data_IF_469723524468
#
_entry.id   IF_469723524468
#
_cell.length_a   1.000
_cell.length_b   1.000
_cell.length_c   1.000
_cell.angle_alpha   90.00
_cell.angle_beta   90.00
_cell.angle_gamma   90.00
#
_symmetry.space_group_name_H-M   'P 1'
#
loop_
_entity.id
_entity.type
_entity.pdbx_description
1 polymer ?
#
# COMPACT_ATOMS: atom_id res chain seq x y z
N UNK A 1 -31.40 3.74 -28.60
CA UNK A 1 -29.75 4.26 -28.08
C UNK A 1 -29.78 3.12 -26.92
N UNK A 2 -29.49 1.90 -27.14
CA UNK A 2 -28.93 0.74 -25.68
C UNK A 2 -27.92 1.33 -25.37
N UNK A 3 -28.02 1.66 -24.01
CA UNK A 3 -26.82 2.03 -22.79
C UNK A 3 -26.01 0.35 -23.25
N UNK A 4 -24.46 0.75 -23.52
CA UNK A 4 -23.33 -0.16 -23.24
C UNK A 4 -23.37 -0.51 -21.79
N UNK A 5 -23.93 -1.52 -20.58
CA UNK A 5 -23.52 -1.87 -19.97
C UNK A 5 -22.27 -2.11 -19.57
N UNK A 6 -20.93 -1.88 -19.60
CA UNK A 6 -19.66 -2.37 -19.84
C UNK A 6 -19.76 -3.66 -17.90
N UNK A 7 -20.24 -4.65 -18.28
CA UNK A 7 -20.00 -6.02 -17.45
C UNK A 7 -18.82 -6.28 -18.06
N UNK A 8 -17.38 -5.98 -17.59
CA UNK A 8 -16.40 -6.38 -17.61
C UNK A 8 -16.26 -7.71 -16.32
N UNK A 9 -16.23 -8.92 -16.65
CA UNK A 9 -16.23 -9.65 -15.57
C UNK A 9 -14.39 -9.71 -15.53
N UNK A 10 -14.01 -9.73 -14.61
CA UNK A 10 -12.42 -9.96 -14.26
C UNK A 10 -12.35 -11.37 -13.78
N UNK A 11 -12.50 -12.22 -14.15
CA UNK A 11 -12.88 -13.15 -13.53
C UNK A 11 -11.40 -14.15 -14.19
N UNK A 12 -10.60 -14.32 -13.13
CA UNK A 12 -9.27 -14.84 -13.79
C UNK A 12 -7.63 -13.44 -13.95
N UNK A 13 -7.92 -12.41 -13.10
CA UNK A 13 -6.23 -11.84 -13.01
C UNK A 13 -5.56 -12.74 -12.30
N UNK A 14 -4.76 -13.41 -11.80
CA UNK A 14 -3.60 -13.65 -11.44
C UNK A 14 -3.11 -12.28 -10.32
N UNK A 15 -3.28 -12.24 -9.56
CA UNK A 15 -3.40 -11.06 -8.76
C UNK A 15 -1.52 -10.91 -8.49
N UNK A 16 -1.79 -9.43 -9.49
CA UNK A 16 -0.36 -8.89 -10.09
C UNK A 16 0.57 -8.68 -8.65
N UNK A 17 0.08 -8.48 -7.38
CA UNK A 17 1.14 -8.21 -6.59
C UNK A 17 1.43 -9.43 -5.86
N UNK A 18 0.52 -10.87 -5.89
CA UNK A 18 1.82 -12.10 -5.68
C UNK A 18 2.29 -12.43 -6.97
N UNK A 19 2.85 -11.88 -7.90
CA UNK A 19 3.72 -12.07 -8.39
C UNK A 19 5.23 -11.57 -8.46
N UNK A 20 5.44 -10.90 -7.29
CA UNK A 20 6.43 -10.29 -6.99
C UNK A 20 7.12 -10.25 -6.18
N UNK A 21 8.43 -10.27 -5.39
CA UNK A 21 9.04 -10.49 -4.07
C UNK A 21 9.14 -9.36 -3.26
N UNK A 22 9.35 -8.24 -3.58
CA UNK A 22 10.06 -7.00 -3.37
C UNK A 22 8.65 -5.77 -4.12
N UNK A 23 9.00 -5.13 -3.27
CA UNK A 23 7.97 -3.54 -3.03
C UNK A 23 8.57 -2.81 -4.63
N UNK A 24 10.05 -2.69 -4.34
CA UNK A 24 10.42 -1.94 -5.89
C UNK A 24 10.52 -2.62 -6.76
N UNK A 25 10.88 -3.67 -7.33
CA UNK A 25 10.50 -4.64 -8.59
C UNK A 25 8.87 -4.36 -9.08
N UNK A 26 8.10 -4.77 -8.12
CA UNK A 26 6.57 -4.29 -8.44
C UNK A 26 6.39 -2.94 -9.33
N UNK A 27 6.73 -2.12 -7.96
CA UNK A 27 6.49 -0.40 -9.07
C UNK A 27 6.96 -0.37 -9.86
N UNK A 28 8.30 -0.51 -10.34
CA UNK A 28 9.18 -0.28 -11.13
C UNK A 28 8.69 -1.05 -12.69
N UNK A 29 8.25 -2.26 -12.94
CA UNK A 29 7.69 -3.21 -14.18
C UNK A 29 6.46 -1.94 -13.88
N UNK A 30 5.48 -1.85 -13.08
CA UNK A 30 4.40 -1.38 -13.27
C UNK A 30 4.15 0.00 -14.03
N UNK A 31 5.61 0.46 -13.50
CA UNK A 31 5.46 2.25 -13.55
C UNK A 31 5.61 1.49 -15.33
N UNK A 32 6.57 1.12 -16.20
CA UNK A 32 6.99 0.84 -17.23
C UNK A 32 6.43 0.14 -18.18
N UNK A 33 5.25 -1.04 -17.60
CA UNK A 33 4.28 -1.09 -18.51
C UNK A 33 3.09 0.17 -18.54
N UNK A 34 2.54 1.10 -17.71
CA UNK A 34 1.92 1.83 -18.32
C UNK A 34 2.76 3.20 -18.66
N UNK A 35 4.20 3.21 -18.89
CA UNK A 35 4.73 4.46 -19.67
C UNK A 35 4.62 3.66 -21.08
N UNK A 36 4.45 2.12 -20.98
CA UNK A 36 4.89 1.71 -22.77
C UNK A 36 3.04 1.84 -23.11
N UNK A 37 2.24 1.47 -22.23
CA UNK A 37 0.62 2.22 -22.63
C UNK A 37 0.63 3.87 -23.32
N UNK A 38 1.38 4.24 -22.72
CA UNK A 38 1.31 6.24 -22.68
C UNK A 38 2.01 6.30 -23.92
N UNK A 39 3.12 5.55 -24.13
CA UNK A 39 4.10 5.66 -25.65
C UNK A 39 3.05 5.08 -27.18
N UNK A 40 2.16 3.85 -26.69
CA UNK A 40 1.98 3.63 -27.93
C UNK A 40 0.94 4.38 -27.98
N UNK A 41 0.00 5.14 -27.52
CA UNK A 41 -0.79 6.04 -28.29
C UNK A 41 -0.45 7.38 -28.53
N UNK A 42 0.70 7.57 -28.31
CA UNK A 42 2.00 8.98 -28.15
C UNK A 42 2.47 8.95 -29.84
N UNK A 43 2.53 10.48 -30.36
CA UNK A 43 3.16 10.62 -31.44
C UNK A 43 4.82 10.32 -31.13
N UNK A 44 5.79 9.96 -32.04
CA UNK A 44 7.23 9.49 -32.04
C UNK A 44 7.74 10.53 -31.47
N UNK A 45 7.80 11.77 -31.66
CA UNK A 45 7.98 13.30 -31.01
C UNK A 45 8.13 13.40 -29.52
N UNK A 46 6.76 12.72 -28.62
CA UNK A 46 6.04 12.87 -27.44
C UNK A 46 6.21 11.89 -26.65
N UNK A 47 6.86 10.79 -27.42
CA UNK A 47 7.31 9.35 -26.61
C UNK A 47 8.58 9.91 -25.26
N UNK A 48 8.08 9.03 -23.83
CA UNK A 48 9.26 9.39 -23.10
C UNK A 48 9.78 7.96 -22.80
N UNK A 49 10.99 8.66 -23.26
CA UNK A 49 12.52 7.63 -23.03
C UNK A 49 13.45 7.91 -21.76
N UNK A 50 14.41 6.95 -21.54
CA UNK A 50 15.01 6.80 -20.47
C UNK A 50 14.83 6.29 -19.31
N UNK A 51 15.44 6.66 -18.12
CA UNK A 51 14.38 6.10 -16.26
C UNK A 51 13.73 6.44 -16.42
N UNK A 52 12.64 6.03 -15.64
CA UNK A 52 11.61 6.05 -14.69
C UNK A 52 11.98 7.47 -13.76
N UNK A 53 10.74 8.45 -13.84
CA UNK A 53 10.60 9.70 -13.01
C UNK A 53 10.12 8.97 -11.96
N UNK A 54 10.27 10.22 -10.84
CA UNK A 54 9.74 9.97 -9.67
C UNK A 54 8.09 10.16 -9.73
N UNK A 55 7.90 10.79 -10.54
CA UNK A 55 6.20 11.23 -10.75
C UNK A 55 5.57 10.08 -11.41
N UNK A 56 6.19 9.03 -11.75
CA UNK A 56 5.77 8.13 -12.26
C UNK A 56 5.71 6.97 -11.57
N UNK A 57 7.03 6.52 -10.81
CA UNK A 57 6.82 6.01 -9.79
C UNK A 57 5.53 5.97 -8.69
N UNK A 58 5.78 7.43 -8.51
CA UNK A 58 4.74 8.05 -7.39
C UNK A 58 2.68 7.86 -7.93
N UNK A 59 2.76 8.37 -9.19
CA UNK A 59 1.60 7.60 -10.16
C UNK A 59 1.28 6.46 -9.85
N UNK A 60 2.25 5.18 -10.54
CA UNK A 60 2.19 3.92 -9.75
C UNK A 60 1.75 3.30 -8.61
N UNK A 61 2.35 4.11 -7.86
CA UNK A 61 2.17 3.53 -6.45
C UNK A 61 0.61 3.78 -5.91
N UNK A 62 0.30 5.20 -6.24
CA UNK A 62 -0.90 5.60 -5.93
C UNK A 62 -1.55 5.05 -6.65
N UNK A 63 -2.13 4.07 -7.57
CA UNK A 63 -2.37 3.48 -8.14
C UNK A 63 -2.91 2.21 -7.76
N UNK A 64 -1.61 1.48 -7.24
CA UNK A 64 -1.49 -0.24 -6.50
C UNK A 64 -2.34 0.32 -5.16
N UNK A 65 -1.94 1.30 -4.65
CA UNK A 65 -2.67 1.59 -3.10
C UNK A 65 -4.17 1.45 -3.84
N UNK A 66 -4.60 2.15 -4.86
CA UNK A 66 -6.35 2.50 -5.22
C UNK A 66 -6.66 0.83 -5.30
N UNK A 67 -5.96 0.20 -5.78
CA UNK A 67 -6.44 -1.26 -6.25
C UNK A 67 -6.29 -2.00 -5.35
N UNK A 68 -5.51 -1.67 -4.34
CA UNK A 68 -5.28 -2.34 -2.53
C UNK A 68 -6.18 -2.49 -1.89
N UNK A 69 -6.69 -1.00 -1.80
CA UNK A 69 -7.57 -0.60 -0.90
C UNK A 69 -9.25 -1.05 -1.72
N UNK A 70 -9.38 -0.98 -3.31
CA UNK A 70 -10.51 -1.72 -3.41
C UNK A 70 -10.84 -3.18 -3.42
N UNK A 71 -9.71 -4.19 -3.81
CA UNK A 71 -9.92 -5.47 -3.71
C UNK A 71 -9.88 -5.42 -1.52
N UNK A 72 -9.82 -4.81 -0.67
CA UNK A 72 -9.47 -4.82 1.41
C UNK A 72 -10.93 -3.98 1.27
N UNK A 73 -11.46 -3.17 0.74
CA UNK A 73 -12.22 -2.15 1.48
C UNK A 73 -13.24 -1.94 0.69
N UNK A 74 -13.95 -2.90 -0.19
CA UNK A 74 -14.29 -2.27 -1.57
C UNK A 74 -15.94 -1.78 -0.74
N UNK A 75 -16.77 -2.65 0.04
CA UNK A 75 -18.50 -1.89 0.44
C UNK A 75 -17.69 -1.01 1.85
N UNK A 76 -16.88 -0.63 1.94
CA UNK A 76 -16.09 0.63 2.45
C UNK A 76 -16.51 2.15 1.98
N UNK A 77 -15.24 1.64 0.73
CA UNK A 77 -15.54 2.89 -0.38
C UNK A 77 -16.80 3.00 -0.79
N UNK A 78 -17.78 2.07 -1.31
CA UNK A 78 -18.52 2.32 -1.84
C UNK A 78 -19.68 3.07 -0.74
N UNK A 79 -19.68 2.88 0.50
CA UNK A 79 -20.50 3.23 1.94
C UNK A 79 -19.87 4.66 1.83
N UNK A 80 -18.69 4.76 1.61
CA UNK A 80 -18.49 6.59 1.96
C UNK A 80 -18.45 7.05 0.77
N UNK A 81 -18.89 6.52 -0.63
CA UNK A 81 -18.60 7.48 -1.40
C UNK A 81 -20.27 8.29 -1.75
N UNK A 82 -21.35 7.08 -1.24
CA UNK A 82 -22.52 7.02 -1.57
C UNK A 82 -23.28 7.90 -0.39
N UNK A 83 -23.24 7.76 0.36
CA UNK A 83 -23.48 7.61 1.90
C UNK A 83 -22.83 8.29 2.93
N UNK A 84 -21.31 8.84 3.13
CA UNK A 84 -21.10 9.25 3.94
C UNK A 84 -20.51 8.64 5.06
N UNK A 85 -21.30 7.46 5.56
CA UNK A 85 -21.04 7.00 6.69
C UNK A 85 -20.79 5.57 6.20
N UNK A 86 -20.13 4.86 7.40
CA UNK A 86 -19.99 3.36 7.48
C UNK A 86 -20.62 2.65 7.95
N UNK A 87 -21.16 1.35 7.73
CA UNK A 87 -21.80 0.44 8.39
C UNK A 87 -20.98 -0.08 10.08
N UNK A 88 -21.82 -0.37 11.08
CA UNK A 88 -21.19 -0.66 12.05
C UNK A 88 -20.57 -2.06 12.56
N UNK A 89 -20.32 -2.97 11.39
CA UNK A 89 -19.61 -4.19 10.91
C UNK A 89 -18.69 -3.54 10.50
N UNK A 90 -18.01 -2.35 9.96
CA UNK A 90 -16.94 -2.22 9.12
C UNK A 90 -15.64 -2.11 10.26
N UNK A 91 -14.48 -2.22 10.09
CA UNK A 91 -13.18 -2.66 10.45
C UNK A 91 -12.69 -1.01 10.49
N UNK A 92 -13.08 0.00 9.68
CA UNK A 92 -12.99 1.27 9.49
C UNK A 92 -13.72 2.17 10.35
N UNK A 93 -14.85 1.79 11.44
CA UNK A 93 -16.03 2.40 11.96
C UNK A 93 -15.23 3.86 12.48
N UNK A 94 -14.06 3.38 13.81
CA UNK A 94 -13.63 4.13 14.71
C UNK A 94 -12.50 5.39 14.18
N UNK A 95 -12.07 4.78 12.91
CA UNK A 95 -11.43 6.11 12.16
C UNK A 95 -11.89 7.04 11.44
N UNK A 96 -11.22 8.23 11.70
CA UNK A 96 -11.72 9.24 10.81
C UNK A 96 -11.28 9.57 9.41
N UNK A 97 -11.74 9.21 8.15
CA UNK A 97 -11.25 8.66 6.94
C UNK A 97 -12.27 9.11 5.99
N UNK A 98 -11.48 9.88 5.13
CA UNK A 98 -12.03 10.40 3.65
C UNK A 98 -11.49 9.83 2.62
N UNK A 99 -11.85 10.23 0.94
CA UNK A 99 -11.39 9.69 -0.47
C UNK A 99 -10.77 10.42 -0.58
N UNK A 100 -9.61 11.13 -1.18
CA UNK A 100 -8.65 11.77 -2.12
C UNK A 100 -9.00 12.29 -2.70
N UNK A 101 -8.82 13.82 -3.80
CA UNK A 101 -8.47 13.74 -5.05
C UNK A 101 -7.77 12.85 -6.36
N UNK A 102 -7.20 12.07 -5.25
CA UNK A 102 -6.52 10.96 -6.48
C UNK A 102 -7.16 9.64 -5.99
N UNK A 103 -8.53 9.61 -5.43
CA UNK A 103 -9.55 8.65 -5.06
C UNK A 103 -8.87 7.46 -4.13
N UNK A 104 -7.88 7.74 -3.64
CA UNK A 104 -7.44 6.92 -2.29
C UNK A 104 -7.44 7.28 -0.72
N UNK A 105 -8.22 6.17 -0.17
CA UNK A 105 -9.09 6.21 1.49
C UNK A 105 -7.67 6.94 1.95
N UNK A 106 -7.94 7.75 3.23
CA UNK A 106 -6.99 8.59 4.33
C UNK A 106 -7.92 8.58 5.62
N UNK A 107 -7.06 8.42 6.38
CA UNK A 107 -7.09 9.02 7.48
C UNK A 107 -7.34 10.60 8.05
N UNK A 108 -7.56 10.85 9.08
CA UNK A 108 -7.65 12.11 9.14
C UNK A 108 -6.93 12.09 11.07
N UNK A 109 -6.13 12.58 11.49
CA UNK A 109 -5.59 12.52 12.59
C UNK A 109 -5.33 13.98 13.09
N UNK A 110 -4.83 13.61 14.65
CA UNK A 110 -4.29 15.28 15.28
C UNK A 110 -3.34 16.16 14.61
N UNK A 111 -2.48 15.36 13.56
CA UNK A 111 -1.29 16.34 12.84
C UNK A 111 -1.88 17.10 11.87
N UNK A 112 -3.16 17.43 11.82
CA UNK A 112 -3.71 18.04 10.24
C UNK A 112 -3.15 19.67 10.62
N UNK A 113 -2.81 20.28 11.69
CA UNK A 113 -2.35 21.16 11.50
C UNK A 113 -0.54 21.21 11.99
N UNK A 114 -0.26 20.46 11.65
CA UNK A 114 1.56 20.38 11.78
C UNK A 114 2.32 20.79 10.10
N UNK A 115 3.55 21.16 10.55
CA UNK A 115 4.28 21.38 9.53
C UNK A 115 4.57 19.99 9.00
N UNK A 116 4.16 18.70 8.95
CA UNK A 116 4.46 17.42 8.45
C UNK A 116 3.77 17.24 7.40
N UNK A 117 4.77 16.37 5.60
CA UNK A 117 4.13 16.48 4.54
C UNK A 117 2.75 15.68 4.93
N UNK A 118 1.82 16.09 3.72
CA UNK A 118 0.45 15.53 3.72
C UNK A 118 0.61 14.17 3.92
N UNK A 119 0.94 13.03 3.68
CA UNK A 119 1.14 11.67 3.96
C UNK A 119 1.20 11.54 5.79
N UNK A 120 2.68 12.29 5.95
CA UNK A 120 2.08 12.19 7.87
C UNK A 120 1.21 12.48 8.04
N UNK A 121 0.37 13.55 7.82
CA UNK A 121 -0.94 13.95 8.28
C UNK A 121 -1.87 13.17 8.28
N UNK A 122 -1.85 12.66 6.85
CA UNK A 122 -3.46 12.19 6.30
C UNK A 122 -2.82 10.73 5.20
N UNK A 123 -1.92 9.77 6.31
CA UNK A 123 -2.01 8.49 5.92
C UNK A 123 -2.78 7.93 5.54
N UNK A 124 -2.45 6.84 4.17
CA UNK A 124 -2.98 5.84 3.38
C UNK A 124 -3.53 4.89 4.01
N UNK A 125 -4.49 4.43 3.87
CA UNK A 125 -5.06 2.98 4.57
C UNK A 125 -4.37 1.68 4.00
N UNK A 126 -4.34 0.85 4.59
CA UNK A 126 -3.73 -0.35 4.01
C UNK A 126 -4.44 -1.44 4.74
N UNK A 127 -4.72 -2.83 3.94
CA UNK A 127 -5.04 -3.82 5.01
C UNK A 127 -3.53 -5.00 5.08
N UNK A 128 -3.14 -5.10 6.92
CA UNK A 128 -1.97 -5.69 7.06
C UNK A 128 -2.54 -7.25 6.12
N UNK A 129 -3.85 -7.94 6.15
CA UNK A 129 -3.41 -9.11 5.08
C UNK A 129 -2.97 -8.84 3.30
N UNK A 130 -3.23 -7.76 2.91
CA UNK A 130 -3.31 -7.51 1.43
C UNK A 130 -1.17 -7.60 0.96
N UNK A 131 -1.05 -8.49 -0.49
CA UNK A 131 0.00 -8.96 -0.53
C UNK A 131 0.74 -7.14 -0.68
N UNK A 132 0.27 -6.42 -1.22
CA UNK A 132 1.14 -5.04 -1.33
C UNK A 132 1.66 -4.52 0.22
N UNK A 133 0.94 -4.31 1.00
CA UNK A 133 1.21 -4.02 2.17
C UNK A 133 2.43 -5.05 2.76
N UNK A 134 1.87 -6.41 2.77
CA UNK A 134 3.24 -7.33 3.13
C UNK A 134 4.59 -6.76 2.50
N UNK A 135 4.75 -6.69 1.03
CA UNK A 135 5.27 -6.32 0.10
C UNK A 135 6.60 -4.69 0.78
N UNK A 136 5.54 -3.81 1.07
CA UNK A 136 6.06 -2.81 1.85
C UNK A 136 6.55 -3.01 2.94
N UNK A 137 6.17 -3.34 3.97
CA UNK A 137 6.65 -3.76 5.15
C UNK A 137 8.28 -4.59 5.07
N UNK A 138 8.15 -5.56 4.00
CA UNK A 138 9.34 -6.10 3.98
C UNK A 138 10.54 -5.40 3.13
N UNK A 139 9.89 -4.31 2.84
CA UNK A 139 11.27 -3.32 1.68
C UNK A 139 11.31 -2.49 3.12
N UNK A 140 10.72 -1.85 3.45
CA UNK A 140 10.90 -1.16 4.94
C UNK A 140 11.64 -1.55 5.36
N UNK A 141 11.63 -3.02 6.45
CA UNK A 141 11.82 -3.50 7.39
C UNK A 141 13.66 -3.72 6.58
N UNK A 142 14.14 -4.06 5.23
CA UNK A 142 15.73 -4.19 4.73
C UNK A 142 16.20 -3.01 4.64
N UNK A 143 15.22 -2.11 3.95
CA UNK A 143 16.06 -0.37 4.15
C UNK A 143 16.39 0.31 5.26
N UNK A 144 15.54 -0.37 6.41
CA UNK A 144 15.90 0.16 7.98
C UNK A 144 16.52 -0.93 8.92
N UNK A 145 17.44 -1.58 7.24
CA UNK A 145 18.64 -2.74 8.29
C UNK A 145 18.41 -3.54 9.13
N UNK A 146 17.51 -4.31 8.88
CA UNK A 146 16.69 -5.17 9.84
C UNK A 146 15.76 -4.79 11.31
N UNK A 147 15.40 -3.51 10.86
CA UNK A 147 14.65 -3.03 11.89
C UNK A 147 13.90 -3.74 13.05
N UNK A 148 13.91 -3.68 14.45
CA UNK A 148 13.05 -3.81 15.23
C UNK A 148 11.45 -3.61 15.02
N UNK A 149 10.40 -4.40 14.88
CA UNK A 149 8.87 -4.03 15.06
C UNK A 149 8.19 -2.70 15.12
N UNK A 150 8.69 -2.52 16.49
CA UNK A 150 8.11 -1.23 16.86
C UNK A 150 8.87 0.38 15.94
N UNK A 151 10.25 0.40 15.44
CA UNK A 151 10.72 1.17 14.79
C UNK A 151 10.41 1.15 13.50
N UNK A 152 10.36 -0.24 12.57
CA UNK A 152 9.25 -0.82 11.47
C UNK A 152 8.03 -0.51 11.32
N UNK A 153 7.09 -0.21 12.59
CA UNK A 153 5.95 0.23 12.28
C UNK A 153 5.59 1.41 12.60
N UNK A 154 6.51 2.27 13.37
CA UNK A 154 6.88 3.96 13.40
C UNK A 154 7.47 4.47 11.92
N UNK A 155 7.84 4.09 11.35
CA UNK A 155 8.58 4.19 9.94
C UNK A 155 7.36 4.23 8.58
N UNK A 156 6.67 3.39 8.86
CA UNK A 156 5.63 2.77 7.84
C UNK A 156 4.38 3.84 8.71
N UNK A 157 4.17 4.35 9.82
CA UNK A 157 3.21 4.73 9.90
C UNK A 157 3.47 6.91 9.45
N UNK A 158 4.52 6.72 8.94
CA UNK A 158 4.77 8.13 8.51
C UNK A 158 3.56 8.29 7.01
N UNK A 159 3.80 7.51 6.22
CA UNK A 159 3.05 7.36 5.29
C UNK A 159 1.20 6.97 5.27
N UNK A 160 1.72 5.67 5.92
CA UNK A 160 0.40 4.68 5.77
C UNK A 160 -0.18 4.16 7.34
N UNK A 161 -1.59 3.80 6.70
CA UNK A 161 -2.23 3.78 8.25
C UNK A 161 -2.75 2.07 8.62
N UNK A 162 -1.77 1.40 8.56
CA UNK A 162 -2.37 -0.50 8.00
C UNK A 162 -3.22 -0.91 9.36
N UNK A 163 -4.11 -1.41 9.04
CA UNK A 163 -5.23 -2.16 9.47
C UNK A 163 -4.61 -3.53 10.33
N UNK A 164 -4.66 -3.69 11.38
CA UNK A 164 -3.69 -4.90 12.21
C UNK A 164 -2.20 -4.91 11.68
N UNK A 165 -1.10 -3.55 11.72
CA UNK A 165 0.20 -3.36 10.55
C UNK A 165 1.02 -3.40 12.21
N UNK A 166 0.63 -4.21 13.60
CA UNK A 166 1.62 -4.22 14.53
C UNK A 166 2.01 -5.72 14.71
N UNK A 167 0.89 -6.53 14.44
CA UNK A 167 1.09 -7.65 14.06
C UNK A 167 1.88 -8.24 12.84
N UNK A 168 1.59 -7.24 12.03
CA UNK A 168 2.51 -7.98 10.45
C UNK A 168 3.91 -7.38 10.58
N UNK A 169 4.32 -6.07 11.31
CA UNK A 169 5.62 -5.65 11.68
C UNK A 169 5.92 -7.00 12.14
N UNK A 170 5.59 -7.58 13.64
CA UNK A 170 6.11 -8.82 14.37
C UNK A 170 6.02 -9.89 13.61
N UNK A 171 4.99 -9.96 12.70
CA UNK A 171 5.63 -11.18 11.29
C UNK A 171 7.03 -10.96 10.92
N UNK A 172 7.17 -9.89 9.92
CA UNK A 172 8.05 -9.87 9.08
C UNK A 172 9.19 -9.84 9.79
N UNK A 173 9.55 -9.33 10.82
CA UNK A 173 10.35 -9.52 11.52
C UNK A 173 10.79 -10.89 12.25
N UNK A 174 9.93 -11.68 12.55
CA UNK A 174 9.71 -12.83 13.23
C UNK A 174 10.50 -13.90 11.91
N UNK A 175 10.14 -13.54 10.68
CA UNK A 175 10.29 -14.52 8.94
C UNK A 175 11.26 -14.12 8.93
N UNK A 176 11.87 -13.14 9.28
CA UNK A 176 13.79 -12.68 8.66
C UNK A 176 14.64 -13.85 8.91
N UNK A 177 15.30 -14.46 7.98
CA UNK A 177 16.15 -15.20 8.53
C UNK A 177 17.94 -14.70 9.10
N UNK A 178 17.97 -13.18 8.69
CA UNK A 178 18.96 -12.69 9.14
C UNK A 178 18.26 -12.07 10.73
N UNK A 179 17.21 -11.59 11.45
CA UNK A 179 16.80 -11.26 12.32
C UNK A 179 16.68 -12.47 13.37
N UNK A 180 16.38 -13.68 12.78
CA UNK A 180 16.43 -15.09 13.53
C UNK A 180 17.69 -15.55 13.84
N UNK A 181 18.60 -15.44 12.97
CA UNK A 181 20.43 -15.65 12.77
C UNK A 181 20.62 -14.58 14.51
N UNK A 182 20.52 -13.74 14.47
CA UNK A 182 21.29 -12.85 15.19
C UNK A 182 20.63 -12.42 16.66
N UNK A 183 19.31 -13.38 16.74
CA UNK A 183 18.48 -13.61 17.77
C UNK A 183 18.22 -14.77 18.90
N UNK A 184 19.05 -15.54 19.22
CA UNK A 184 19.68 -16.66 19.38
C UNK A 184 18.84 -16.46 20.57
N UNK A 185 17.54 -18.08 21.11
CA UNK A 185 17.52 -17.91 22.86
C UNK A 185 18.58 -17.77 23.37
N UNK A 186 18.24 -17.49 24.66
CA UNK A 186 18.92 -17.05 25.77
C UNK A 186 19.15 -18.62 26.71
N UNK A 187 20.07 -19.47 26.76
CA UNK A 187 20.26 -21.04 27.42
C UNK A 187 19.65 -20.19 28.35
N UNK A 188 18.50 -21.15 28.85
CA UNK A 188 17.96 -21.07 30.72
C UNK A 188 19.29 -21.99 31.04
N UNK A 189 19.34 -21.01 32.52
CA UNK A 189 20.33 -21.41 33.28
C UNK A 189 19.76 -22.79 34.19
N UNK A 190 20.92 -24.00 34.24
CA UNK A 190 20.16 -25.32 34.51
C UNK A 190 20.06 -24.76 35.90
N UNK A 191 19.32 -24.48 36.44
CA UNK A 191 19.14 -25.08 38.38
C UNK A 191 19.19 -26.12 39.06
#
# INVERSE_FOLDING_TARGET
MKEVQTCHALETTQDIFARFSTFTKLVRVVSYILRFKVNCLASKHQKTLGPLTTAELNRTLTMLIKLSQQESFFDDIVQLTKKHQLSRKSKLIMLNRFIDESGVMRVYGRLQNSQFNENKKFPLILDAKHTLTKLIFNDAHLKLMHAGPQLLLSHIRENYWPIGGRNLAKQVVRNCVTCFKVNPYPLKPLL
#
